data_IF_647764484805
#
_entry.id   IF_647764484805
#
_cell.length_a   1.000
_cell.length_b   1.000
_cell.length_c   1.000
_cell.angle_alpha   90.00
_cell.angle_beta   90.00
_cell.angle_gamma   90.00
#
_symmetry.space_group_name_H-M   'P 1'
#
loop_
_entity.id
_entity.type
_entity.pdbx_description
1 polymer ?
#
# COMPACT_ATOMS: atom_id res chain seq x y z
N UNK A 1 6.78 -25.87 -10.70
CA UNK A 1 6.64 -26.39 -12.41
C UNK A 1 7.89 -25.89 -13.16
N UNK A 2 8.52 -26.33 -14.59
CA UNK A 2 9.96 -25.95 -14.97
C UNK A 2 9.35 -25.76 -16.34
N UNK A 3 9.66 -24.18 -16.99
CA UNK A 3 9.57 -23.91 -18.00
C UNK A 3 10.69 -23.62 -18.80
N UNK A 4 10.89 -24.56 -19.70
CA UNK A 4 12.24 -24.33 -20.74
C UNK A 4 11.99 -23.86 -22.04
N UNK A 5 13.11 -23.50 -22.79
CA UNK A 5 12.92 -23.62 -24.16
C UNK A 5 12.26 -24.59 -25.41
N UNK A 6 11.02 -24.53 -25.95
CA UNK A 6 10.48 -24.91 -26.55
C UNK A 6 9.04 -25.35 -25.88
N UNK A 7 8.87 -25.15 -24.86
CA UNK A 7 7.85 -25.18 -24.23
C UNK A 7 6.29 -24.35 -24.87
N UNK A 8 5.30 -24.61 -25.00
CA UNK A 8 4.12 -23.39 -25.38
C UNK A 8 3.23 -23.47 -24.55
N UNK A 9 2.73 -22.53 -23.60
CA UNK A 9 1.91 -22.49 -23.03
C UNK A 9 1.36 -20.72 -22.60
N UNK A 10 -0.18 -20.58 -21.98
CA UNK A 10 -0.18 -19.26 -21.02
C UNK A 10 0.14 -19.24 -19.98
N UNK A 11 1.44 -20.14 -19.29
CA UNK A 11 2.36 -20.08 -18.36
C UNK A 11 3.65 -18.89 -18.69
N UNK A 12 3.99 -19.72 -20.30
CA UNK A 12 5.08 -18.70 -21.24
C UNK A 12 4.58 -17.71 -21.44
N UNK A 13 3.36 -17.25 -21.62
CA UNK A 13 3.06 -15.92 -22.14
C UNK A 13 3.14 -15.09 -20.69
N UNK A 14 2.95 -15.87 -19.54
CA UNK A 14 2.36 -14.91 -18.20
C UNK A 14 4.01 -14.10 -17.63
N UNK A 15 5.12 -15.36 -18.08
CA UNK A 15 6.24 -15.26 -18.07
C UNK A 15 6.79 -14.37 -18.80
N UNK A 16 6.51 -13.77 -20.22
CA UNK A 16 7.08 -13.24 -21.09
C UNK A 16 6.29 -11.87 -20.35
N UNK A 17 5.62 -11.43 -20.12
CA UNK A 17 4.15 -10.58 -19.74
C UNK A 17 5.38 -10.03 -18.36
N UNK A 18 6.22 -10.49 -17.41
CA UNK A 18 6.60 -10.16 -16.32
C UNK A 18 7.78 -10.08 -16.53
N UNK A 19 8.63 -10.77 -17.14
CA UNK A 19 9.47 -10.26 -17.95
C UNK A 19 9.77 -9.25 -18.53
N UNK A 20 8.90 -8.90 -19.80
CA UNK A 20 8.86 -7.37 -20.47
C UNK A 20 8.41 -6.24 -19.38
N UNK A 21 7.47 -6.40 -18.30
CA UNK A 21 7.16 -5.05 -17.36
C UNK A 21 8.14 -5.02 -16.72
N UNK A 22 8.73 -5.96 -16.35
CA UNK A 22 10.61 -5.61 -15.48
C UNK A 22 11.53 -4.77 -16.60
N UNK A 23 11.09 -5.26 -17.86
CA UNK A 23 12.44 -4.66 -18.95
C UNK A 23 13.04 -5.02 -19.04
N UNK A 24 12.95 -6.71 -19.43
CA UNK A 24 13.80 -8.21 -19.80
C UNK A 24 13.11 -8.28 -21.00
N UNK A 25 12.93 -7.72 -21.81
CA UNK A 25 12.30 -7.34 -22.82
C UNK A 25 12.37 -9.19 -24.09
N UNK A 26 11.41 -10.18 -24.11
CA UNK A 26 11.32 -11.39 -24.78
C UNK A 26 10.99 -11.16 -25.67
N UNK A 27 11.13 -9.82 -27.04
CA UNK A 27 10.79 -9.56 -28.13
C UNK A 27 9.33 -10.21 -28.20
N UNK A 28 9.06 -11.37 -28.13
CA UNK A 28 7.23 -11.72 -28.61
C UNK A 28 6.59 -12.02 -27.22
N UNK A 29 5.28 -12.16 -26.99
CA UNK A 29 4.23 -12.29 -25.85
C UNK A 29 3.30 -13.33 -26.38
N UNK A 30 3.65 -14.18 -27.16
CA UNK A 30 2.83 -15.23 -28.23
C UNK A 30 2.76 -17.09 -26.94
N UNK A 31 3.59 -16.88 -25.82
CA UNK A 31 3.49 -17.93 -25.29
C UNK A 31 4.84 -19.28 -26.03
N UNK A 32 5.24 -18.88 -26.43
CA UNK A 32 6.70 -19.93 -26.64
C UNK A 32 7.99 -19.60 -26.56
N UNK A 33 8.20 -20.34 -25.40
CA UNK A 33 9.53 -20.26 -24.97
C UNK A 33 10.26 -20.01 -26.11
N UNK A 34 10.68 -19.50 -26.80
CA UNK A 34 12.14 -19.17 -27.61
C UNK A 34 13.55 -18.56 -27.30
N UNK A 35 14.27 -18.87 -28.10
CA UNK A 35 15.50 -18.49 -27.71
C UNK A 35 15.71 -16.84 -26.85
N UNK A 36 15.36 -15.92 -27.70
CA UNK A 36 14.96 -14.84 -27.00
C UNK A 36 14.21 -14.79 -25.58
N UNK A 37 12.94 -15.53 -25.73
CA UNK A 37 12.57 -15.78 -24.10
C UNK A 37 13.71 -16.26 -23.15
N UNK A 38 14.41 -16.79 -23.33
CA UNK A 38 15.22 -17.48 -22.59
C UNK A 38 16.90 -16.78 -22.41
N UNK A 39 17.35 -15.87 -23.43
CA UNK A 39 17.92 -14.85 -22.87
C UNK A 39 17.15 -14.31 -22.32
N UNK A 40 16.06 -13.46 -21.97
CA UNK A 40 15.83 -12.36 -21.07
C UNK A 40 15.45 -12.93 -19.74
N UNK A 41 15.22 -14.35 -20.13
CA UNK A 41 15.13 -15.17 -18.75
C UNK A 41 16.29 -15.27 -17.49
N UNK A 42 17.69 -15.50 -18.58
CA UNK A 42 19.15 -15.28 -18.30
C UNK A 42 19.61 -14.28 -17.33
N UNK A 43 19.46 -13.06 -18.59
CA UNK A 43 19.50 -11.61 -17.84
C UNK A 43 18.56 -11.35 -16.51
N UNK A 44 17.60 -11.94 -16.95
CA UNK A 44 16.34 -11.60 -15.36
C UNK A 44 17.08 -12.38 -14.35
N UNK A 45 17.44 -13.75 -14.67
CA UNK A 45 17.92 -14.57 -13.11
C UNK A 45 19.74 -13.75 -12.84
N UNK A 46 20.35 -13.32 -13.82
CA UNK A 46 21.69 -12.43 -13.30
C UNK A 46 21.06 -11.31 -12.93
N UNK A 47 20.41 -10.43 -13.05
CA UNK A 47 19.71 -9.11 -12.51
C UNK A 47 19.27 -9.07 -10.90
N UNK A 48 19.16 -10.36 -10.43
CA UNK A 48 18.24 -11.00 -9.29
C UNK A 48 19.31 -11.92 -8.71
N UNK A 49 20.13 -12.11 -9.02
CA UNK A 49 21.28 -13.12 -8.03
C UNK A 49 20.85 -15.07 -8.34
N UNK A 50 20.75 -14.87 -9.19
CA UNK A 50 19.61 -16.29 -9.06
C UNK A 50 20.91 -17.13 -10.16
N UNK A 51 21.13 -18.68 -9.92
CA UNK A 51 21.36 -19.18 -11.13
C UNK A 51 20.93 -19.03 -12.63
N UNK A 52 21.58 -18.31 -13.85
CA UNK A 52 21.55 -17.95 -15.00
C UNK A 52 21.18 -19.09 -15.81
N UNK A 53 20.58 -20.22 -15.75
CA UNK A 53 20.38 -21.18 -16.35
C UNK A 53 19.38 -21.08 -17.83
N UNK A 54 18.72 -19.67 -17.95
CA UNK A 54 17.70 -19.32 -18.74
C UNK A 54 16.97 -20.50 -18.37
N UNK A 55 16.33 -21.36 -17.30
CA UNK A 55 14.84 -22.13 -16.82
C UNK A 55 14.25 -21.38 -15.86
N UNK A 56 12.89 -21.70 -16.08
CA UNK A 56 12.28 -21.01 -14.69
C UNK A 56 11.42 -22.45 -14.25
N UNK A 57 12.38 -22.56 -13.04
CA UNK A 57 12.14 -23.47 -12.06
C UNK A 57 10.94 -22.49 -10.88
N UNK A 58 10.75 -22.86 -9.79
CA UNK A 58 9.90 -22.70 -8.66
C UNK A 58 10.93 -21.19 -8.05
N UNK A 59 12.08 -21.13 -7.66
CA UNK A 59 12.73 -20.35 -7.62
C UNK A 59 12.51 -18.90 -8.42
N UNK A 60 13.06 -18.90 -9.44
CA UNK A 60 12.83 -18.20 -10.32
C UNK A 60 11.37 -17.43 -10.77
N UNK A 61 10.24 -18.18 -10.63
CA UNK A 61 9.07 -18.31 -10.79
C UNK A 61 9.01 -17.00 -9.46
N UNK A 62 8.89 -17.51 -8.42
CA UNK A 62 8.47 -17.01 -7.07
C UNK A 62 9.07 -15.38 -6.77
N UNK A 63 10.61 -15.71 -7.46
CA UNK A 63 11.11 -14.04 -7.81
C UNK A 63 10.40 -13.22 -8.05
N UNK A 64 10.24 -13.87 -10.09
CA UNK A 64 9.24 -12.87 -10.27
C UNK A 64 8.13 -12.60 -9.75
N UNK A 65 7.73 -13.11 -9.63
CA UNK A 65 5.73 -12.99 -8.67
C UNK A 65 6.20 -11.66 -7.70
N UNK A 66 7.48 -12.16 -6.68
CA UNK A 66 7.58 -10.79 -5.67
C UNK A 66 7.84 -9.39 -6.68
N UNK A 67 8.31 -9.79 -7.56
CA UNK A 67 9.08 -8.13 -8.41
C UNK A 67 7.61 -8.00 -9.04
N UNK A 68 6.67 -8.55 -9.12
CA UNK A 68 5.51 -8.19 -10.26
C UNK A 68 4.66 -7.10 -9.11
N UNK A 69 4.39 -8.02 -7.61
CA UNK A 69 3.67 -7.14 -6.63
C UNK A 69 3.40 -6.31 -6.81
N UNK A 70 4.81 -5.27 -6.57
CA UNK A 70 4.78 -3.79 -6.58
C UNK A 70 3.84 -2.96 -7.49
N UNK A 71 4.36 -3.72 -8.63
CA UNK A 71 3.73 -2.93 -9.90
C UNK A 71 2.23 -3.53 -10.41
N UNK A 72 1.28 -4.53 -9.29
CA UNK A 72 -0.04 -4.60 -9.28
C UNK A 72 -0.82 -3.68 -8.30
N UNK A 73 0.48 -3.38 -7.44
CA UNK A 73 -0.06 -2.67 -6.03
C UNK A 73 -0.23 -0.89 -6.77
N UNK A 74 0.69 -0.85 -7.56
CA UNK A 74 0.86 0.50 -7.95
C UNK A 74 -0.42 1.09 -9.16
N UNK A 75 -0.65 -0.03 -9.69
CA UNK A 75 -1.78 -0.19 -11.08
C UNK A 75 -2.72 -0.26 -10.04
N UNK A 76 -3.49 -1.02 -9.16
CA UNK A 76 -4.22 -0.84 -8.15
C UNK A 76 -4.78 0.81 -7.74
N UNK A 77 -3.81 0.84 -6.91
CA UNK A 77 -3.77 2.19 -6.13
C UNK A 77 -4.22 3.02 -7.19
N UNK A 78 -3.73 3.23 -8.41
CA UNK A 78 -4.06 4.07 -9.36
C UNK A 78 -5.19 4.13 -10.13
N UNK A 79 -6.00 2.45 -10.06
CA UNK A 79 -7.07 2.32 -10.67
C UNK A 79 -7.20 1.92 -11.97
N UNK A 80 -6.47 1.32 -11.85
CA UNK A 80 -5.74 0.72 -13.66
C UNK A 80 -6.40 -0.57 -13.36
N UNK A 81 -5.94 -1.18 -12.65
CA UNK A 81 -5.87 -2.84 -12.11
C UNK A 81 -7.08 -3.07 -11.23
N UNK A 82 -7.50 -4.24 -11.25
CA UNK A 82 -9.06 -4.34 -11.03
C UNK A 82 -8.71 -6.44 -9.82
N UNK A 83 -7.86 -6.49 -10.49
CA UNK A 83 -7.58 -7.82 -10.22
C UNK A 83 -6.56 -8.44 -8.55
N UNK A 84 -6.88 -9.72 -8.23
CA UNK A 84 -5.56 -9.61 -7.44
C UNK A 84 -4.39 -9.61 -7.71
N UNK A 85 -3.98 -9.10 -6.28
CA UNK A 85 -2.41 -9.21 -6.02
C UNK A 85 -1.63 -10.20 -6.07
N UNK A 86 -1.15 -10.94 -6.91
CA UNK A 86 -1.19 -12.34 -6.92
C UNK A 86 0.62 -12.53 -7.40
N UNK A 87 1.33 -11.85 -8.21
CA UNK A 87 2.60 -11.64 -8.56
C UNK A 87 2.52 -12.40 -9.84
N UNK A 88 1.32 -12.86 -10.73
CA UNK A 88 1.03 -13.49 -11.99
C UNK A 88 0.58 -11.89 -12.38
N UNK A 89 2.22 -12.05 -13.80
CA UNK A 89 2.03 -10.65 -15.20
C UNK A 89 0.57 -11.58 -16.18
N UNK A 90 -0.39 -11.84 -15.81
CA UNK A 90 -1.23 -12.01 -16.56
C UNK A 90 -2.10 -11.03 -17.56
N UNK A 91 -2.71 -11.19 -18.60
CA UNK A 91 -2.90 -10.59 -19.55
C UNK A 91 -3.68 -9.23 -18.83
N UNK A 92 -4.59 -9.43 -17.82
CA UNK A 92 -5.41 -8.12 -16.87
C UNK A 92 -4.19 -6.96 -16.60
N UNK A 93 -3.07 -7.62 -16.50
CA UNK A 93 -1.98 -7.13 -15.37
C UNK A 93 -1.01 -6.05 -16.56
N UNK A 94 -0.65 -7.32 -17.51
CA UNK A 94 0.03 -6.32 -18.53
C UNK A 94 -0.85 -5.08 -19.59
N UNK A 95 -1.87 -5.33 -19.59
CA UNK A 95 -2.98 -4.67 -20.06
C UNK A 95 -3.50 -3.14 -19.25
N UNK A 96 -3.49 -3.45 -18.19
CA UNK A 96 -3.43 -2.22 -17.03
C UNK A 96 -2.31 -1.34 -16.98
N UNK A 97 -0.77 -1.76 -17.26
CA UNK A 97 0.35 -1.30 -17.15
C UNK A 97 0.51 -0.47 -18.86
N UNK A 98 -0.16 -0.91 -19.60
CA UNK A 98 -0.23 -0.53 -21.07
C UNK A 98 -1.05 0.79 -21.64
N UNK A 99 -2.54 0.09 -20.69
CA UNK A 99 -3.30 1.61 -20.89
C UNK A 99 -2.87 2.67 -19.64
N UNK A 100 -2.10 2.44 -18.65
CA UNK A 100 -1.62 3.07 -17.79
C UNK A 100 -0.45 4.37 -18.19
N UNK A 101 0.67 3.34 -18.87
CA UNK A 101 1.40 4.32 -19.82
C UNK A 101 0.65 5.47 -21.12
N UNK A 102 -0.67 4.93 -21.77
CA UNK A 102 -0.72 5.51 -22.58
C UNK A 102 -2.14 6.86 -22.09
N UNK A 103 -2.68 6.60 -21.30
CA UNK A 103 -3.32 7.69 -20.35
C UNK A 103 -2.84 9.06 -19.50
N UNK A 104 -1.24 8.51 -19.09
CA UNK A 104 -0.34 9.16 -18.99
C UNK A 104 0.50 9.92 -19.69
N UNK A 105 0.62 9.82 -21.29
CA UNK A 105 1.59 10.00 -22.42
C UNK A 105 2.91 9.48 -22.28
N UNK A 106 2.79 8.29 -22.07
CA UNK A 106 4.29 7.33 -21.97
C UNK A 106 4.32 6.62 -23.25
N UNK A 107 4.96 6.23 -23.77
CA UNK A 107 5.51 5.40 -24.59
C UNK A 107 4.23 3.96 -23.77
N UNK A 108 3.22 3.61 -24.27
CA UNK A 108 2.92 1.90 -24.29
C UNK A 108 3.50 0.69 -24.77
N UNK A 109 4.62 0.31 -24.13
CA UNK A 109 5.67 -1.05 -24.50
C UNK A 109 5.13 -1.98 -23.60
N UNK A 110 4.89 -1.57 -22.63
CA UNK A 110 4.43 -2.55 -21.49
C UNK A 110 5.32 -3.22 -20.98
N UNK A 111 6.48 -2.07 -20.46
CA UNK A 111 7.90 -1.59 -19.69
C UNK A 111 7.79 -0.67 -18.70
N UNK A 112 7.72 -1.43 -17.48
CA UNK A 112 8.06 -0.30 -16.40
C UNK A 112 9.13 0.52 -16.24
N UNK A 113 10.17 1.14 -17.43
CA UNK A 113 10.83 1.78 -17.18
C UNK A 113 10.88 3.09 -16.01
N UNK A 114 12.02 3.52 -16.32
CA UNK A 114 12.10 4.96 -15.19
C UNK A 114 11.43 5.92 -15.16
N UNK A 115 11.15 6.43 -16.36
CA UNK A 115 9.62 7.36 -16.86
C UNK A 115 8.24 6.88 -16.11
N UNK A 116 7.65 5.37 -16.27
CA UNK A 116 6.56 4.86 -16.00
C UNK A 116 6.47 4.37 -14.47
N UNK A 117 7.93 4.33 -14.03
CA UNK A 117 8.00 4.25 -12.26
C UNK A 117 7.39 5.38 -11.75
N UNK A 118 8.26 6.60 -12.32
CA UNK A 118 8.07 7.51 -11.53
C UNK A 118 6.53 8.12 -11.70
N UNK A 119 5.85 8.02 -12.89
CA UNK A 119 4.45 8.61 -13.32
C UNK A 119 3.52 7.52 -12.08
N UNK A 120 4.36 6.21 -12.09
CA UNK A 120 3.26 5.27 -10.95
C UNK A 120 3.56 5.63 -9.90
N UNK A 121 4.44 6.38 -8.92
CA UNK A 121 4.99 6.55 -7.57
C UNK A 121 4.93 7.99 -7.72
N UNK A 122 4.70 8.73 -8.87
CA UNK A 122 3.95 10.04 -8.10
C UNK A 122 2.71 10.28 -7.97
N UNK A 123 2.57 10.68 -6.52
CA UNK A 123 1.43 11.46 -6.00
C UNK A 123 0.10 12.28 -6.69
N UNK A 124 -0.54 11.68 -6.96
CA UNK A 124 -1.73 12.55 -7.83
C UNK A 124 -1.70 14.00 -7.25
N UNK A 125 -0.92 14.44 -8.02
CA UNK A 125 -0.51 16.00 -7.72
C UNK A 125 -1.40 16.96 -7.96
N UNK A 126 -2.99 16.58 -8.51
CA UNK A 126 -4.17 16.92 -8.31
C UNK A 126 -5.01 16.71 -7.54
N UNK A 127 -4.58 15.69 -6.71
CA UNK A 127 -5.38 15.49 -5.03
C UNK A 127 -5.22 16.96 -4.01
N UNK A 128 -6.52 17.39 -3.62
CA UNK A 128 -6.45 18.49 -3.33
C UNK A 128 -5.68 18.13 -1.96
N UNK A 129 -5.47 19.60 -1.20
CA UNK A 129 -5.15 19.61 -0.02
C UNK A 129 -6.38 19.34 0.54
N UNK A 130 -6.33 18.54 1.44
CA UNK A 130 -7.64 18.30 2.46
C UNK A 130 -7.18 18.85 3.93
N UNK A 131 -8.20 19.43 4.75
CA UNK A 131 -7.60 19.98 5.89
C UNK A 131 -9.45 20.00 6.65
N UNK A 132 -9.60 20.26 7.64
CA UNK A 132 -10.76 20.61 8.63
C UNK A 132 -11.68 21.19 7.74
N UNK A 133 -13.27 21.23 7.78
CA UNK A 133 -13.92 21.03 6.90
C UNK A 133 -14.06 20.80 5.75
N UNK A 134 -12.74 20.20 4.78
CA UNK A 134 -13.17 19.79 3.49
C UNK A 134 -13.69 18.34 3.37
N UNK A 135 -14.75 18.02 1.88
CA UNK A 135 -15.56 17.04 1.89
C UNK A 135 -15.32 16.55 1.08
N UNK A 136 -16.37 14.79 0.99
CA UNK A 136 -16.31 14.33 -0.70
C UNK A 136 -15.40 13.25 -1.04
N UNK A 137 -15.11 12.66 -1.84
CA UNK A 137 -14.63 11.55 -2.79
C UNK A 137 -12.64 11.41 -1.99
N UNK A 138 -12.80 12.55 -1.94
CA UNK A 138 -11.00 12.53 -1.32
C UNK A 138 -11.07 12.13 0.22
N UNK A 139 -11.89 13.24 0.66
CA UNK A 139 -11.98 12.70 1.86
C UNK A 139 -12.55 11.64 2.72
N UNK A 140 -13.28 10.83 1.94
CA UNK A 140 -13.69 8.98 1.78
C UNK A 140 -12.39 8.35 1.44
N UNK A 141 -11.50 8.60 0.60
CA UNK A 141 -10.67 7.76 -0.12
C UNK A 141 -9.45 8.25 1.26
N UNK A 142 -9.30 9.54 1.94
CA UNK A 142 -8.17 9.70 2.99
C UNK A 142 -8.60 9.05 4.67
N UNK A 143 -10.07 8.82 4.77
CA UNK A 143 -10.51 8.42 5.78
C UNK A 143 -10.51 6.72 5.84
N UNK A 144 -10.79 5.89 4.88
CA UNK A 144 -10.61 4.24 3.76
C UNK A 144 -8.95 4.37 4.07
N UNK A 145 -8.34 4.79 3.92
CA UNK A 145 -6.37 4.94 3.78
C UNK A 145 -6.19 4.58 5.34
N UNK A 146 -6.67 5.90 6.00
CA UNK A 146 -6.16 5.93 7.22
C UNK A 146 -6.67 4.56 9.03
N UNK A 147 -8.02 4.56 8.31
CA UNK A 147 -8.71 3.22 9.30
C UNK A 147 -7.86 1.99 8.96
N UNK A 148 -7.83 1.58 7.21
CA UNK A 148 -7.24 0.69 6.92
C UNK A 148 -5.57 0.60 7.61
N UNK A 149 -4.84 1.65 8.07
CA UNK A 149 -3.79 1.74 8.54
C UNK A 149 -3.66 1.66 10.13
N UNK A 150 -5.27 1.75 10.72
CA UNK A 150 -5.33 1.70 11.60
C UNK A 150 -5.34 2.91 12.50
N UNK A 151 -5.13 4.23 12.17
CA UNK A 151 -6.07 5.40 12.50
C UNK A 151 -7.25 5.46 12.51
N UNK A 152 -8.40 5.88 14.00
CA UNK A 152 -9.74 5.91 13.81
C UNK A 152 -10.13 7.38 13.42
N UNK A 153 -11.29 7.63 12.47
CA UNK A 153 -11.61 8.91 12.24
C UNK A 153 -13.00 8.44 12.74
N UNK A 154 -13.38 8.38 14.06
CA UNK A 154 -14.57 8.59 14.36
C UNK A 154 -15.50 7.61 14.52
N UNK A 155 -16.30 7.09 14.80
CA UNK A 155 -17.68 6.57 14.74
C UNK A 155 -18.46 6.34 13.33
N UNK A 156 -18.33 7.61 12.61
CA UNK A 156 -18.83 7.20 11.09
C UNK A 156 -18.39 6.42 10.32
N UNK A 157 -16.62 6.41 10.74
CA UNK A 157 -15.96 5.85 9.86
C UNK A 157 -15.52 6.76 8.99
N UNK A 158 -15.50 5.94 7.58
CA UNK A 158 -14.75 6.93 6.29
C UNK A 158 -16.47 7.94 5.76
N UNK A 159 -17.12 8.65 6.34
CA UNK A 159 -18.11 9.80 5.70
C UNK A 159 -17.92 10.43 4.82
N UNK A 160 -16.94 10.92 4.37
CA UNK A 160 -16.55 12.03 3.23
C UNK A 160 -16.34 12.72 4.46
N UNK A 161 -16.32 13.27 5.55
CA UNK A 161 -16.29 14.61 6.12
C UNK A 161 -15.09 14.73 6.94
N UNK A 162 -14.20 16.31 6.73
CA UNK A 162 -12.78 16.07 7.13
C UNK A 162 -13.28 16.79 8.49
N UNK A 163 -13.45 16.06 9.57
CA UNK A 163 -13.96 16.64 11.16
C UNK A 163 -13.48 16.65 11.94
N UNK A 164 -13.40 16.70 13.37
CA UNK A 164 -12.26 16.50 14.40
C UNK A 164 -11.53 15.19 14.40
N UNK A 165 -12.10 14.00 14.21
CA UNK A 165 -11.59 12.72 14.78
C UNK A 165 -10.92 12.48 13.38
N UNK A 166 -11.12 13.24 11.72
CA UNK A 166 -10.29 12.89 11.06
C UNK A 166 -8.72 13.52 10.85
N UNK A 167 -9.41 15.02 11.50
CA UNK A 167 -8.38 15.86 11.63
C UNK A 167 -7.40 15.07 12.71
N UNK A 168 -7.46 14.88 13.70
CA UNK A 168 -6.58 13.53 14.68
C UNK A 168 -5.65 12.91 14.54
N UNK A 169 -6.50 11.56 13.03
CA UNK A 169 -6.06 10.74 12.86
C UNK A 169 -5.28 11.04 11.94
N UNK A 170 -5.13 12.44 10.97
CA UNK A 170 -4.18 12.89 10.25
C UNK A 170 -2.99 13.00 11.08
N UNK A 171 -2.89 13.82 11.79
CA UNK A 171 -2.18 14.73 12.77
C UNK A 171 -1.55 13.26 13.17
N UNK A 172 -1.92 12.13 13.83
CA UNK A 172 -1.52 10.88 14.49
C UNK A 172 -0.36 10.31 13.27
N UNK A 173 -1.25 10.62 12.01
CA UNK A 173 -0.34 9.77 10.94
C UNK A 173 0.92 10.43 10.67
N UNK A 174 0.39 11.96 10.43
CA UNK A 174 2.04 12.89 10.39
C UNK A 174 3.25 12.53 11.32
N UNK A 175 2.74 12.29 12.63
CA UNK A 175 3.53 12.09 13.44
C UNK A 175 4.16 11.04 13.79
N UNK A 176 3.82 9.63 13.31
CA UNK A 176 4.37 8.32 13.42
C UNK A 176 5.22 8.18 12.23
N UNK A 177 4.91 8.99 11.20
CA UNK A 177 5.65 8.86 9.77
C UNK A 177 6.43 10.14 9.61
N UNK A 178 7.14 10.90 10.78
CA UNK A 178 8.04 12.07 10.39
C UNK A 178 7.76 13.19 9.69
N UNK A 179 6.50 13.54 9.58
CA UNK A 179 5.77 14.58 8.11
C UNK A 179 5.62 15.56 9.41
N UNK A 180 5.53 17.00 8.82
CA UNK A 180 4.90 18.02 10.02
C UNK A 180 3.79 17.79 10.54
N UNK A 181 3.31 17.96 11.75
CA UNK A 181 2.22 17.58 12.40
C UNK A 181 1.29 18.86 12.09
N UNK A 182 0.98 19.62 10.92
CA UNK A 182 -0.33 20.37 10.68
C UNK A 182 -1.39 19.82 10.24
N UNK A 183 -2.02 18.74 10.05
CA UNK A 183 -3.23 18.18 10.76
C UNK A 183 -3.82 18.39 8.53
N UNK A 184 -2.87 18.74 7.63
CA UNK A 184 -3.67 18.81 6.48
C UNK A 184 -2.65 17.57 5.61
N UNK A 185 -3.72 17.32 4.60
CA UNK A 185 -3.14 16.21 3.84
C UNK A 185 -2.75 16.71 2.41
N UNK A 186 -1.76 17.28 2.55
CA UNK A 186 -0.77 18.04 1.27
C UNK A 186 0.00 16.58 -0.03
N UNK A 187 0.38 16.78 -0.62
CA UNK A 187 1.45 15.89 -1.54
C UNK A 187 1.96 15.44 -0.56
N UNK A 188 2.73 15.57 0.62
CA UNK A 188 3.73 15.26 1.13
C UNK A 188 2.69 13.96 2.04
N UNK A 189 1.82 14.30 2.68
CA UNK A 189 0.94 13.20 3.16
C UNK A 189 0.22 12.36 2.50
N UNK A 190 -0.14 12.50 1.48
CA UNK A 190 -0.68 11.90 0.36
C UNK A 190 -0.12 10.71 0.07
N UNK A 191 1.53 11.10 -0.38
CA UNK A 191 2.30 10.15 -1.05
C UNK A 191 2.72 9.50 0.24
N UNK A 192 2.90 9.36 1.17
CA UNK A 192 3.39 8.79 2.50
C UNK A 192 1.79 7.41 2.98
N UNK A 193 1.09 7.77 2.93
CA UNK A 193 -0.15 7.55 2.71
C UNK A 193 -0.53 5.91 1.64
N UNK A 194 0.19 6.24 0.33
CA UNK A 194 0.65 5.35 -0.77
C UNK A 194 1.15 4.69 0.04
N UNK A 195 2.44 4.69 0.52
CA UNK A 195 3.55 4.14 0.90
C UNK A 195 3.63 3.29 1.96
N UNK A 196 2.63 3.57 3.38
CA UNK A 196 2.31 2.78 4.71
C UNK A 196 2.14 1.92 4.51
N UNK A 197 2.79 0.56 5.06
CA UNK A 197 2.34 -0.45 5.65
C UNK A 197 0.82 -0.46 6.60
N UNK A 198 -0.04 -0.80 6.82
CA UNK A 198 -0.47 -1.28 8.06
C UNK A 198 0.08 -1.46 9.39
N UNK A 199 0.23 -0.62 10.58
CA UNK A 199 1.39 -0.77 11.17
C UNK A 199 0.61 -2.19 11.93
N UNK A 200 1.68 -2.78 12.28
CA UNK A 200 1.74 -3.61 13.26
C UNK A 200 0.82 -3.33 14.89
N UNK A 201 -0.06 -4.40 14.76
CA UNK A 201 -0.59 -4.39 15.85
C UNK A 201 -0.04 -4.04 17.55
N UNK A 202 1.27 -4.01 17.76
CA UNK A 202 2.53 -3.70 18.32
C UNK A 202 2.55 -1.92 18.65
N UNK A 203 2.28 -1.22 17.76
CA UNK A 203 2.14 0.34 17.85
C UNK A 203 0.97 0.42 18.56
N UNK A 204 1.29 0.45 20.03
CA UNK A 204 0.62 1.54 20.75
C UNK A 204 0.39 2.86 20.53
N UNK A 205 -0.48 3.60 19.88
CA UNK A 205 -0.48 5.32 19.96
C UNK A 205 -0.37 5.59 21.21
N UNK A 206 1.27 6.12 21.78
CA UNK A 206 1.06 7.24 22.90
C UNK A 206 -0.21 8.18 23.26
N UNK A 207 -0.55 7.72 24.52
CA UNK A 207 -1.13 7.76 24.88
C UNK A 207 -1.34 9.37 25.73
N UNK A 208 -1.76 10.52 25.51
CA UNK A 208 -1.27 11.65 26.25
C UNK A 208 -2.76 12.42 26.84
N UNK A 209 -2.83 13.51 27.84
CA UNK A 209 -3.38 13.90 28.72
C UNK A 209 -4.21 14.46 27.05
N UNK A 210 -5.52 14.39 26.93
CA UNK A 210 -6.60 14.94 25.86
C UNK A 210 -6.64 14.03 24.83
N UNK A 211 -5.74 12.58 24.88
CA UNK A 211 -5.76 11.46 23.79
C UNK A 211 -7.55 10.89 24.35
N UNK A 212 -8.34 10.26 22.82
CA UNK A 212 -9.25 10.17 22.76
C UNK A 212 -9.59 9.09 21.77
N UNK A 213 -10.70 8.31 21.88
CA UNK A 213 -11.01 6.88 20.77
C UNK A 213 -10.90 5.48 21.36
N UNK A 214 -10.98 4.93 20.48
CA UNK A 214 -11.07 3.39 20.91
C UNK A 214 -9.64 2.65 21.70
N UNK A 215 -8.39 3.59 21.11
CA UNK A 215 -7.28 3.57 22.02
C UNK A 215 -7.51 3.55 23.29
N UNK A 216 -8.06 4.75 23.52
CA UNK A 216 -8.11 5.05 25.33
C UNK A 216 -9.04 4.40 25.70
N UNK A 217 -10.01 3.63 25.27
CA UNK A 217 -11.74 2.56 25.60
C UNK A 217 -10.45 1.67 26.07
N UNK A 218 -10.10 0.96 25.18
CA UNK A 218 -9.19 -0.53 25.18
C UNK A 218 -8.24 -0.09 26.58
N UNK A 219 -7.28 1.31 27.02
CA UNK A 219 -6.20 1.19 27.88
C UNK A 219 -7.08 1.39 28.95
N UNK A 220 -8.26 2.16 29.18
CA UNK A 220 -9.36 2.12 30.22
C UNK A 220 -10.46 1.01 30.72
N UNK A 221 -10.90 0.07 29.40
CA UNK A 221 -11.40 -1.41 30.05
C UNK A 221 -9.96 -1.44 30.83
N UNK A 222 -8.89 -1.93 30.20
CA UNK A 222 -8.16 -3.03 30.63
C UNK A 222 -7.27 -2.18 32.62
N UNK A 223 -7.52 -0.93 32.58
CA UNK A 223 -7.18 -0.54 33.77
C UNK A 223 -8.68 -0.96 34.92
N UNK A 224 -9.65 -0.76 34.33
CA UNK A 224 -10.78 -1.56 35.30
C UNK A 224 -11.04 -2.97 35.67
N UNK A 225 -10.09 -3.48 34.15
CA UNK A 225 -10.16 -4.91 34.74
C UNK A 225 -9.08 -5.42 35.93
N UNK A 226 -7.90 -4.17 35.75
CA UNK A 226 -7.14 -4.17 37.13
C UNK A 226 -7.03 -3.69 38.29
N UNK A 227 -8.74 -3.52 38.55
CA UNK A 227 -8.67 -2.87 39.93
C UNK A 227 -8.29 -1.20 39.65
N UNK A 228 -8.30 -0.74 38.67
CA UNK A 228 -7.80 0.55 38.54
C UNK A 228 -8.59 1.64 38.51
N UNK A 229 -8.56 2.47 39.21
CA UNK A 229 -9.85 3.77 39.29
C UNK A 229 -9.70 4.64 37.80
N UNK A 230 -11.03 4.97 36.53
CA UNK A 230 -10.64 5.31 35.72
C UNK A 230 -11.62 6.76 35.68
N UNK A 231 -12.01 7.25 36.77
CA UNK A 231 -12.76 8.49 37.45
C UNK A 231 -14.64 7.75 36.78
N UNK A 232 -15.31 9.09 36.91
CA UNK A 232 -16.65 8.69 37.31
C UNK A 232 -17.20 8.14 36.27
N UNK A 233 -16.68 8.20 35.19
CA UNK A 233 -17.10 8.23 33.81
C UNK A 233 -16.72 6.43 32.97
N UNK A 234 -15.70 6.24 33.71
CA UNK A 234 -15.20 4.65 33.63
C UNK A 234 -14.60 4.57 32.19
N UNK A 235 -14.70 3.71 30.89
CA UNK A 235 -14.26 3.91 30.15
C UNK A 235 -14.86 4.38 29.32
N UNK A 236 -14.65 5.71 28.70
CA UNK A 236 -15.30 6.76 28.20
C UNK A 236 -14.88 7.25 26.66
N UNK A 237 -13.08 6.76 27.00
CA UNK A 237 -12.63 6.83 25.41
C UNK A 237 -12.07 8.65 25.44
N UNK A 238 -11.95 9.36 26.60
CA UNK A 238 -11.00 10.02 26.88
C UNK A 238 -9.91 10.13 27.97
N UNK A 239 -9.20 10.05 27.44
CA UNK A 239 -7.17 10.45 28.51
C UNK A 239 -7.63 11.85 29.42
N UNK A 240 -7.85 12.05 30.39
CA UNK A 240 -8.16 12.47 30.98
C UNK A 240 -7.04 12.82 32.23
N UNK A 241 -7.43 13.41 33.41
CA UNK A 241 -6.82 13.46 34.63
C UNK A 241 -7.00 12.21 35.42
N UNK A 242 -7.51 11.74 35.48
CA UNK A 242 -8.47 10.15 36.13
C UNK A 242 -7.64 9.34 35.62
N UNK A 243 -7.24 9.54 34.19
CA UNK A 243 -6.49 7.92 33.57
C UNK A 243 -4.88 8.43 33.93
N UNK A 244 -4.55 9.57 33.80
CA UNK A 244 -3.55 9.75 34.03
C UNK A 244 -2.34 10.28 35.35
N UNK A 245 -3.51 9.68 36.70
CA UNK A 245 -2.64 10.09 38.12
C UNK A 245 -2.74 8.33 38.86
N UNK A 246 -3.32 7.35 37.91
CA UNK A 246 -3.72 6.25 38.95
C UNK A 246 -2.76 6.06 39.63
N UNK A 247 -2.13 5.85 41.06
CA UNK A 247 -1.71 4.94 41.84
C UNK A 247 -2.12 3.64 42.07
N UNK A 248 -1.37 2.60 41.74
CA UNK A 248 -1.76 1.18 41.67
C UNK A 248 -2.67 0.75 43.27
N UNK A 249 -2.88 -0.24 43.29
CA UNK A 249 -3.83 -0.83 43.90
C UNK A 249 -3.48 -0.48 45.89
N UNK A 250 -3.89 0.20 46.70
CA UNK A 250 -3.33 0.12 47.60
C UNK A 250 -3.13 -1.07 48.79
#
# INVERSE_FOLDING_TARGET
>A
MLLVEGNTSTQVKYLQHGLRMLCFNPKRLDGVFDTNTTLAVKRYQTSRGLTSDGKVGDGTWNKLKSDIIPLQTSLKNKGYYSGTIDGVAGDATYNALVKFQSDNGLTADGMAGQSTLDKLHTTDTNKPILQLGSTGKYVIELQTKLIKLGYSCGDTGADGVFGDDTYRAVRMFQQNNNLSVDGKVGPATWAKLETASSIPPSSTPLLVLGSSGDAVVRLQTRLLELDYDCGVTGADGKFGTSTHLQHGPS
#
